data_IF_013404527976
#
_entry.id   IF_013404527976
#
_cell.length_a   1.000
_cell.length_b   1.000
_cell.length_c   1.000
_cell.angle_alpha   90.00
_cell.angle_beta   90.00
_cell.angle_gamma   90.00
#
_symmetry.space_group_name_H-M   'P 1'
#
loop_
_entity.id
_entity.type
_entity.pdbx_description
1 polymer ?
#
# COMPACT_ATOMS: atom_id res chain seq x y z
N UNK A 1 12.80 8.23 3.45
CA UNK A 1 12.12 7.57 2.35
C UNK A 1 13.38 8.25 1.21
N UNK A 2 13.81 7.05 0.75
CA UNK A 2 14.79 7.50 -0.35
C UNK A 2 14.48 7.77 -1.58
N UNK A 3 15.86 8.99 -2.30
CA UNK A 3 15.30 9.76 -3.47
C UNK A 3 15.65 9.15 -4.75
N UNK A 4 16.17 7.98 -4.35
CA UNK A 4 16.29 7.27 -6.12
C UNK A 4 15.22 5.57 -5.61
N UNK A 5 14.15 6.05 -6.21
CA UNK A 5 13.41 4.76 -6.45
C UNK A 5 13.63 4.47 -8.09
N UNK A 6 13.36 3.41 -8.32
CA UNK A 6 13.62 2.92 -9.55
C UNK A 6 11.80 3.24 -10.12
N UNK A 7 11.90 4.03 -11.03
CA UNK A 7 10.18 4.50 -11.68
C UNK A 7 10.00 3.56 -13.02
N UNK A 8 8.77 3.29 -12.88
CA UNK A 8 8.52 1.78 -13.99
C UNK A 8 7.25 2.86 -14.83
N UNK A 9 7.46 3.06 -16.37
CA UNK A 9 6.47 3.08 -16.62
C UNK A 9 5.26 2.58 -17.20
N UNK A 10 3.97 2.52 -17.19
CA UNK A 10 3.12 1.92 -17.16
C UNK A 10 1.99 2.44 -18.13
N UNK A 11 1.32 1.73 -19.19
CA UNK A 11 0.19 2.10 -19.99
C UNK A 11 -1.53 1.53 -20.19
N UNK A 12 -1.90 2.12 -19.56
CA UNK A 12 -3.40 1.96 -19.27
C UNK A 12 -4.20 2.56 -20.22
N UNK A 13 -5.53 1.79 -20.68
CA UNK A 13 -6.38 2.36 -21.58
C UNK A 13 -7.85 2.52 -20.58
N UNK A 14 -7.97 3.95 -20.95
CA UNK A 14 -9.33 4.32 -19.48
C UNK A 14 -10.16 4.90 -20.76
N UNK A 15 -11.68 5.00 -20.43
CA UNK A 15 -12.57 5.53 -20.79
C UNK A 15 -12.37 6.99 -21.16
N UNK A 16 -12.75 7.58 -21.94
CA UNK A 16 -12.81 8.97 -22.42
C UNK A 16 -13.23 9.71 -20.91
N UNK A 17 -14.79 9.45 -20.70
CA UNK A 17 -15.51 10.01 -19.73
C UNK A 17 -15.11 10.20 -18.39
N UNK A 18 -14.24 8.99 -18.12
CA UNK A 18 -13.54 8.84 -16.62
C UNK A 18 -12.63 9.91 -16.92
N UNK A 19 -11.82 9.97 -18.08
CA UNK A 19 -10.54 10.70 -18.06
C UNK A 19 -11.26 12.57 -18.19
N UNK A 20 -12.54 12.95 -18.74
CA UNK A 20 -12.85 14.32 -18.66
C UNK A 20 -13.35 14.02 -17.37
N UNK A 21 -13.97 13.30 -16.84
CA UNK A 21 -14.43 13.74 -15.05
C UNK A 21 -13.37 13.61 -14.53
N UNK A 22 -12.09 13.70 -14.40
CA UNK A 22 -11.14 13.65 -13.65
C UNK A 22 -10.03 15.12 -14.15
N UNK A 23 -10.16 15.33 -15.11
CA UNK A 23 -10.08 16.82 -15.61
C UNK A 23 -10.70 17.74 -14.90
N UNK A 24 -12.36 17.40 -14.75
CA UNK A 24 -13.09 18.48 -14.13
C UNK A 24 -13.04 18.40 -12.66
N UNK A 25 -12.54 17.42 -11.89
CA UNK A 25 -12.09 16.99 -10.40
C UNK A 25 -10.72 17.77 -10.22
N UNK A 26 -9.49 17.70 -10.63
CA UNK A 26 -8.34 17.76 -10.22
C UNK A 26 -8.28 19.38 -10.12
N UNK A 27 -8.96 20.59 -10.79
CA UNK A 27 -8.26 21.58 -10.56
C UNK A 27 -9.49 22.31 -8.58
N UNK A 28 -10.71 21.21 -9.00
CA UNK A 28 -11.64 21.38 -7.54
C UNK A 28 -10.63 20.75 -6.29
N UNK A 29 -9.65 19.61 -6.78
CA UNK A 29 -8.71 19.27 -5.65
C UNK A 29 -7.75 20.00 -5.30
N UNK A 30 -7.47 20.98 -6.09
CA UNK A 30 -6.00 22.24 -6.09
C UNK A 30 -4.65 21.20 -6.53
N UNK A 31 -5.04 20.34 -7.93
CA UNK A 31 -4.12 19.64 -8.44
C UNK A 31 -4.17 19.97 -10.27
N UNK A 32 -2.64 20.41 -10.08
CA UNK A 32 -2.10 20.85 -11.57
C UNK A 32 -3.09 19.90 -12.60
N UNK A 33 -3.25 19.31 -12.77
CA UNK A 33 -3.78 18.13 -13.55
C UNK A 33 -4.93 16.23 -13.21
N UNK A 34 -5.20 15.94 -14.22
CA UNK A 34 -5.74 14.78 -13.89
C UNK A 34 -4.66 13.64 -13.43
N UNK A 35 -3.60 14.21 -13.95
CA UNK A 35 -2.91 12.73 -14.43
C UNK A 35 -2.02 12.82 -12.65
N UNK A 36 -1.79 14.04 -11.76
CA UNK A 36 -1.59 14.32 -10.43
C UNK A 36 -3.11 13.56 -10.15
N UNK A 37 -3.82 13.82 -10.25
CA UNK A 37 -5.07 13.37 -9.25
C UNK A 37 -5.34 11.70 -9.90
N UNK A 38 -5.05 11.25 -10.59
CA UNK A 38 -4.82 9.65 -11.23
C UNK A 38 -3.87 9.21 -10.08
N UNK A 39 -2.41 9.43 -9.85
CA UNK A 39 -0.94 9.27 -9.15
C UNK A 39 -2.01 8.91 -7.45
N UNK A 40 -2.62 9.96 -7.53
CA UNK A 40 -2.96 10.44 -5.69
C UNK A 40 -3.93 9.38 -5.15
N UNK A 41 -5.12 9.00 -6.17
CA UNK A 41 -6.10 8.04 -6.08
C UNK A 41 -5.48 6.39 -6.01
N UNK A 42 -4.11 6.19 -7.35
CA UNK A 42 -3.65 4.59 -7.21
C UNK A 42 -3.04 4.87 -5.72
N UNK A 43 -2.18 5.51 -5.33
CA UNK A 43 -1.32 5.53 -4.34
C UNK A 43 -2.29 5.91 -2.59
N UNK A 44 -3.24 6.54 -2.59
CA UNK A 44 -4.33 6.35 -1.41
C UNK A 44 -5.25 4.76 -1.10
N UNK A 45 -5.71 4.59 -2.86
CA UNK A 45 -6.31 3.84 -2.77
C UNK A 45 -5.24 1.95 -2.28
N UNK A 46 -3.68 2.14 -2.70
CA UNK A 46 -3.08 1.33 -2.54
C UNK A 46 -2.29 1.26 -0.90
N UNK A 47 -2.27 2.95 -0.09
CA UNK A 47 -2.50 2.33 1.10
C UNK A 47 -3.21 1.90 1.78
N UNK A 48 -4.22 2.31 1.24
CA UNK A 48 -5.34 1.77 2.36
C UNK A 48 -5.32 0.02 2.27
N UNK A 49 -5.01 -0.36 1.06
CA UNK A 49 -5.57 -2.09 1.02
C UNK A 49 -4.21 -2.57 2.09
N UNK A 50 -2.91 -2.07 1.57
CA UNK A 50 -1.54 -2.26 2.26
C UNK A 50 -1.96 -2.20 3.85
N UNK A 51 -1.93 -1.51 4.26
CA UNK A 51 -2.60 -1.30 5.37
C UNK A 51 -3.93 -2.00 6.33
N UNK A 52 -4.53 -2.85 5.64
CA UNK A 52 -5.91 -3.34 6.20
C UNK A 52 -5.46 -5.04 5.80
N UNK A 53 -4.37 -5.47 4.88
CA UNK A 53 -3.96 -6.48 4.29
C UNK A 53 -2.39 -6.90 5.01
N UNK A 54 -1.68 -5.87 5.63
CA UNK A 54 -0.66 -6.22 6.08
C UNK A 54 -0.92 -6.59 7.95
N UNK A 55 -2.10 -6.07 8.58
CA UNK A 55 -2.25 -6.59 9.85
C UNK A 55 -2.89 -8.10 9.52
N UNK A 56 -3.40 -8.67 8.78
CA UNK A 56 -4.56 -9.84 8.14
C UNK A 56 -3.60 -10.73 7.61
N UNK A 57 -2.24 -10.38 6.89
CA UNK A 57 -1.20 -11.53 6.48
C UNK A 57 -0.19 -11.88 7.86
N UNK A 58 0.26 -11.06 8.60
CA UNK A 58 1.09 -11.07 9.95
C UNK A 58 0.12 -11.81 10.94
N UNK A 59 -1.31 -11.53 11.00
CA UNK A 59 -2.20 -12.49 11.93
C UNK A 59 -2.68 -13.66 11.48
N UNK A 60 -2.63 -13.85 10.65
CA UNK A 60 -2.94 -15.37 10.18
C UNK A 60 -1.52 -16.13 10.43
N UNK A 61 -0.01 -15.64 10.10
CA UNK A 61 0.84 -16.03 10.02
C UNK A 61 0.82 -16.60 11.26
N UNK A 62 0.82 -15.84 12.49
CA UNK A 62 1.09 -15.98 13.89
C UNK A 62 -0.03 -16.84 14.49
N UNK A 63 -1.20 -17.14 14.14
CA UNK A 63 -1.75 -18.07 14.47
C UNK A 63 -1.87 -19.31 13.59
N UNK A 64 -1.42 -19.64 12.79
CA UNK A 64 -0.78 -20.82 11.75
C UNK A 64 -0.01 -21.08 12.93
N UNK A 65 1.07 -20.68 13.28
CA UNK A 65 2.47 -20.99 14.13
C UNK A 65 1.91 -21.33 15.43
N UNK A 66 1.30 -20.48 16.26
CA UNK A 66 0.23 -21.20 17.13
C UNK A 66 0.00 -22.48 17.24
N UNK A 67 -0.91 -22.47 16.07
CA UNK A 67 -1.17 -23.84 15.44
C UNK A 67 -0.29 -25.20 15.66
N UNK A 68 1.03 -24.74 14.80
CA UNK A 68 1.98 -25.81 14.94
C UNK A 68 2.80 -25.56 16.29
N UNK A 69 2.18 -25.18 17.32
CA UNK A 69 2.95 -25.56 18.53
C UNK A 69 4.20 -24.03 19.03
N UNK A 70 3.92 -23.27 17.81
CA UNK A 70 5.42 -22.21 18.54
C UNK A 70 4.96 -21.62 19.65
N UNK A 71 5.89 -21.61 20.76
CA UNK A 71 5.49 -20.75 22.18
C UNK A 71 5.06 -19.20 21.99
N UNK A 72 4.51 -18.78 22.79
CA UNK A 72 4.19 -17.27 22.77
C UNK A 72 5.57 -16.46 22.84
N UNK A 73 6.87 -17.26 23.64
CA UNK A 73 7.89 -16.87 24.06
C UNK A 73 8.38 -17.03 23.06
N UNK A 74 8.72 -17.40 21.97
CA UNK A 74 9.76 -17.40 20.67
C UNK A 74 9.04 -16.60 19.59
N UNK A 75 7.76 -16.57 19.79
CA UNK A 75 6.95 -15.14 18.41
C UNK A 75 7.18 -13.92 19.59
N UNK A 76 7.34 -13.78 20.40
CA UNK A 76 7.39 -12.10 21.10
C UNK A 76 9.14 -11.77 20.68
N UNK A 77 10.19 -13.31 21.12
CA UNK A 77 11.39 -12.38 20.43
C UNK A 77 11.71 -12.62 19.34
N UNK A 78 11.41 -13.66 18.24
CA UNK A 78 11.37 -13.14 16.94
C UNK A 78 10.52 -12.06 16.21
N UNK A 79 9.86 -11.48 16.73
CA UNK A 79 9.13 -10.04 16.78
C UNK A 79 10.50 -8.98 17.22
N UNK A 80 11.15 -9.50 18.27
CA UNK A 80 11.99 -8.26 18.53
C UNK A 80 12.79 -8.24 17.86
N UNK A 81 13.55 -9.08 17.45
CA UNK A 81 14.70 -9.61 16.48
C UNK A 81 14.12 -8.69 14.87
N UNK A 82 13.42 -9.18 14.68
CA UNK A 82 12.52 -8.51 13.47
C UNK A 82 12.78 -6.91 13.45
N UNK A 83 12.45 -6.48 15.02
CA UNK A 83 12.22 -5.01 14.75
C UNK A 83 13.55 -4.38 14.96
N UNK A 84 14.79 -5.39 15.79
CA UNK A 84 15.85 -4.44 15.48
C UNK A 84 16.80 -4.70 14.28
N UNK A 85 15.97 -5.65 13.39
CA UNK A 85 17.42 -5.58 11.95
C UNK A 85 16.98 -4.60 10.99
N UNK A 86 15.68 -3.91 11.35
CA UNK A 86 15.14 -2.92 10.38
C UNK A 86 15.40 -1.45 10.51
#
# INVERSE_FOLDING_TARGET
MSKDRPMTSITLRIPVDVVDSMKAIAPKRGMAGYQTLLKSYLSEGLRRDEALYASTDQAQLLAALRRHGVSEAVLNEARREAEDAA
#
